data_IF_071133143181
#
_entry.id   IF_071133143181
#
_cell.length_a   1.000
_cell.length_b   1.000
_cell.length_c   1.000
_cell.angle_alpha   90.00
_cell.angle_beta   90.00
_cell.angle_gamma   90.00
#
_symmetry.space_group_name_H-M   'P 1'
#
loop_
_entity.id
_entity.type
_entity.pdbx_description
1 polymer ?
#
# COMPACT_ATOMS: atom_id res chain seq x y z
N UNK A 1 10.30 0.00 -0.09
CA UNK A 1 9.91 -0.27 -1.05
C UNK A 1 10.50 0.56 -2.03
N UNK A 2 10.65 0.23 -2.87
CA UNK A 2 11.35 0.20 -4.72
C UNK A 2 10.53 0.15 -5.95
N UNK A 3 10.34 1.24 -5.98
CA UNK A 3 9.78 1.85 -7.31
C UNK A 3 10.93 2.58 -8.10
N UNK A 4 10.86 3.08 -9.74
CA UNK A 4 11.48 3.65 -10.33
C UNK A 4 11.41 5.05 -9.88
N UNK A 5 12.52 6.23 -10.03
CA UNK A 5 13.17 6.89 -9.11
C UNK A 5 11.91 8.43 -9.37
N UNK A 6 11.25 8.46 -11.22
CA UNK A 6 9.98 9.14 -11.25
C UNK A 6 8.86 9.13 -10.05
N UNK A 7 8.76 7.79 -10.14
CA UNK A 7 7.12 7.70 -8.96
C UNK A 7 7.68 8.21 -7.73
N UNK A 8 9.04 8.26 -6.67
CA UNK A 8 9.27 8.83 -5.74
C UNK A 8 9.60 10.65 -5.89
N UNK A 9 9.57 10.72 -7.10
CA UNK A 9 9.80 12.40 -7.10
C UNK A 9 8.04 13.08 -6.89
N UNK A 10 6.81 12.33 -7.44
CA UNK A 10 5.63 12.70 -7.22
C UNK A 10 5.27 13.36 -5.98
N UNK A 11 5.91 12.49 -4.89
CA UNK A 11 5.20 12.50 -3.64
C UNK A 11 6.49 12.83 -2.61
N UNK A 12 7.98 12.61 -2.82
CA UNK A 12 8.63 13.43 -2.09
C UNK A 12 8.83 14.44 -1.42
N UNK A 13 8.24 15.78 -1.93
CA UNK A 13 7.41 16.95 -1.40
C UNK A 13 5.94 17.41 -1.31
N UNK A 14 5.57 16.03 -0.90
CA UNK A 14 3.70 16.31 -0.64
C UNK A 14 3.81 16.04 0.40
N UNK A 15 2.86 16.73 1.48
CA UNK A 15 2.36 16.87 2.75
C UNK A 15 1.72 15.30 3.05
N UNK A 16 2.68 14.79 3.44
CA UNK A 16 1.85 12.68 3.45
C UNK A 16 1.56 12.97 5.03
N UNK A 17 0.26 12.48 5.06
CA UNK A 17 -0.64 12.56 6.61
C UNK A 17 0.68 11.75 7.18
N UNK A 18 0.57 11.92 9.03
CA UNK A 18 1.95 11.42 9.40
C UNK A 18 1.13 9.77 9.82
N UNK A 19 1.71 8.97 10.72
CA UNK A 19 1.10 7.36 10.94
C UNK A 19 0.19 7.60 12.08
N UNK A 20 -0.52 7.14 12.41
CA UNK A 20 -1.55 7.01 13.29
C UNK A 20 -1.09 6.22 14.39
N UNK A 21 -1.20 7.25 15.46
CA UNK A 21 -0.94 6.68 16.91
C UNK A 21 -2.15 6.97 17.90
N UNK A 22 -2.38 5.41 18.18
CA UNK A 22 -3.36 5.47 19.10
C UNK A 22 -3.13 5.91 21.10
N UNK A 23 -3.49 5.83 21.65
CA UNK A 23 -3.18 6.71 22.54
C UNK A 23 -2.79 5.08 23.87
N UNK A 24 -3.11 4.05 23.33
CA UNK A 24 -2.60 2.72 23.93
C UNK A 24 -1.58 2.03 23.20
N UNK A 25 -1.26 3.11 22.08
CA UNK A 25 0.29 2.19 21.55
C UNK A 25 1.56 2.63 22.42
N UNK A 26 2.27 1.48 22.89
CA UNK A 26 3.16 1.53 23.87
C UNK A 26 4.31 1.30 23.25
N UNK A 27 5.29 2.19 23.06
CA UNK A 27 6.08 1.91 22.45
C UNK A 27 7.52 0.83 23.15
N UNK A 28 7.34 0.62 24.07
CA UNK A 28 7.62 -0.04 25.31
C UNK A 28 7.33 -1.39 24.80
N UNK A 29 6.45 -1.78 24.34
CA UNK A 29 5.73 -3.31 23.99
C UNK A 29 6.18 -3.06 22.66
N UNK A 30 6.33 -1.80 21.49
CA UNK A 30 7.02 -2.45 19.86
C UNK A 30 8.07 -2.88 20.24
N UNK A 31 9.50 -1.85 21.26
CA UNK A 31 10.55 -2.23 21.09
C UNK A 31 10.99 -3.87 21.95
N UNK A 32 9.81 -4.22 22.86
CA UNK A 32 9.81 -5.60 23.17
C UNK A 32 9.39 -6.76 22.04
N UNK A 33 8.60 -6.21 21.29
CA UNK A 33 7.60 -7.26 20.08
C UNK A 33 8.34 -7.17 18.69
N UNK A 34 8.66 -5.78 18.67
CA UNK A 34 8.96 -5.21 17.19
C UNK A 34 10.15 -5.71 16.57
N UNK A 35 11.40 -6.26 17.23
CA UNK A 35 12.65 -6.25 17.15
C UNK A 35 12.89 -6.72 15.18
N UNK A 36 11.64 -7.06 14.74
CA UNK A 36 12.20 -8.45 13.31
C UNK A 36 11.77 -7.57 12.16
N UNK A 37 10.75 -6.18 12.42
CA UNK A 37 9.93 -5.13 11.37
C UNK A 37 10.47 -3.56 10.80
N UNK A 38 11.02 -3.34 12.32
CA UNK A 38 11.32 -1.88 12.07
C UNK A 38 13.05 -1.94 12.87
N UNK A 39 13.62 -0.93 12.23
CA UNK A 39 14.74 -0.54 12.88
C UNK A 39 14.35 0.28 14.24
N UNK A 40 15.15 0.74 15.60
CA UNK A 40 14.47 1.31 16.19
C UNK A 40 14.55 2.32 16.05
N UNK A 41 15.52 2.89 14.99
CA UNK A 41 16.31 4.07 14.98
C UNK A 41 15.10 4.55 13.46
N UNK A 42 14.55 3.96 12.70
CA UNK A 42 13.53 4.08 11.50
C UNK A 42 12.17 4.31 11.99
N UNK A 43 11.69 3.68 13.67
CA UNK A 43 10.24 4.20 14.03
C UNK A 43 10.38 5.32 14.72
N UNK A 44 11.92 5.92 15.32
CA UNK A 44 11.79 7.39 16.07
C UNK A 44 12.31 8.43 15.05
N UNK A 45 12.29 8.14 13.86
CA UNK A 45 12.91 9.26 12.79
C UNK A 45 11.78 9.82 11.79
N UNK A 46 11.22 10.52 11.84
CA UNK A 46 10.03 10.73 11.53
C UNK A 46 10.98 11.45 9.82
N UNK A 47 11.96 11.85 9.24
CA UNK A 47 12.38 11.79 7.90
C UNK A 47 12.23 10.24 7.12
N UNK A 48 12.86 8.96 8.10
CA UNK A 48 12.72 7.83 7.76
C UNK A 48 11.56 7.47 7.44
N UNK A 49 10.66 8.05 8.11
CA UNK A 49 9.24 7.31 8.18
C UNK A 49 8.34 8.07 6.96
N UNK A 50 8.76 9.16 7.04
CA UNK A 50 8.55 9.97 5.38
C UNK A 50 8.52 9.35 3.94
N UNK A 51 9.83 8.76 4.24
CA UNK A 51 10.49 8.44 3.18
C UNK A 51 10.20 7.10 3.43
N UNK A 52 9.90 6.09 3.64
CA UNK A 52 9.73 4.55 3.60
C UNK A 52 7.33 5.44 3.08
N UNK A 53 6.99 6.09 3.50
CA UNK A 53 5.49 6.65 3.33
C UNK A 53 5.38 6.89 1.77
N UNK A 54 6.73 7.53 0.93
CA UNK A 54 7.08 8.26 -0.32
C UNK A 54 7.22 6.84 -1.33
N UNK A 55 7.92 6.06 -0.51
CA UNK A 55 8.33 4.96 -1.19
C UNK A 55 7.47 3.80 -1.18
N UNK A 56 6.13 3.54 -0.53
CA UNK A 56 5.19 3.28 -0.33
C UNK A 56 4.27 3.92 -1.71
N UNK A 57 3.90 5.07 -1.77
CA UNK A 57 2.90 5.55 -2.37
C UNK A 57 3.58 5.36 -4.01
N UNK A 58 4.81 5.91 -4.02
CA UNK A 58 5.67 5.28 -5.34
C UNK A 58 5.40 3.77 -5.79
N UNK A 59 5.47 2.55 -4.61
CA UNK A 59 5.46 1.59 -5.47
C UNK A 59 3.67 1.54 -5.74
N UNK A 60 2.60 1.88 -5.17
CA UNK A 60 1.07 2.42 -5.52
C UNK A 60 0.92 3.04 -6.81
N UNK A 61 1.65 3.74 -7.20
CA UNK A 61 1.13 4.69 -8.49
C UNK A 61 2.29 3.81 -9.27
N UNK A 62 3.37 2.82 -9.26
CA UNK A 62 3.83 2.47 -10.35
C UNK A 62 3.07 0.98 -10.93
N UNK A 63 2.22 0.45 -9.76
CA UNK A 63 1.31 -0.86 -9.90
C UNK A 63 0.10 -0.22 -10.54
N UNK A 64 -0.03 1.44 -10.46
CA UNK A 64 -1.35 1.23 -11.03
C UNK A 64 -1.03 1.57 -12.61
N UNK A 65 0.03 2.34 -13.23
CA UNK A 65 0.60 2.41 -14.15
C UNK A 65 0.62 0.74 -15.00
N UNK A 66 1.18 -0.07 -14.50
CA UNK A 66 1.42 -1.42 -14.69
C UNK A 66 -0.39 -2.23 -14.92
N UNK A 67 -0.73 -2.08 -14.06
CA UNK A 67 -2.16 -2.33 -14.34
C UNK A 67 -2.84 -1.77 -15.20
N UNK A 68 -2.79 -0.13 -15.53
CA UNK A 68 -3.25 0.23 -17.32
C UNK A 68 -2.69 -0.25 -18.06
N UNK A 69 -1.41 -0.52 -18.32
CA UNK A 69 -1.22 -1.18 -19.72
C UNK A 69 -1.34 -2.47 -20.05
N UNK A 70 -1.75 -3.04 -18.66
CA UNK A 70 -2.82 -5.05 -18.71
C UNK A 70 -4.21 -4.83 -19.46
N UNK A 71 -4.63 -3.38 -19.06
CA UNK A 71 -5.97 -2.85 -19.57
C UNK A 71 -6.51 -2.38 -20.90
N UNK A 72 -5.00 -1.80 -21.16
CA UNK A 72 -4.76 -1.36 -22.21
C UNK A 72 -4.74 -2.34 -23.36
N UNK A 73 -3.82 -3.56 -22.90
CA UNK A 73 -3.13 -4.76 -23.97
C UNK A 73 -4.88 -5.52 -24.05
N UNK A 74 -5.94 -5.98 -23.25
CA UNK A 74 -7.01 -6.67 -22.98
C UNK A 74 -7.96 -5.89 -24.26
N UNK A 75 -8.44 -4.24 -24.14
CA UNK A 75 -8.88 -3.26 -24.76
C UNK A 75 -8.22 -3.81 -26.64
N UNK A 76 -6.65 -3.58 -27.00
CA UNK A 76 -6.38 -3.56 -28.15
C UNK A 76 -6.56 -5.05 -29.19
N UNK A 77 -6.70 -6.29 -27.74
CA UNK A 77 -6.80 -7.32 -28.73
C UNK A 77 -8.69 -7.75 -28.03
N UNK A 78 -9.43 -6.58 -28.12
CA UNK A 78 -10.81 -6.46 -28.17
C UNK A 78 -11.44 -7.75 -27.17
N UNK A 79 -11.01 -7.87 -26.60
CA UNK A 79 -10.89 -9.01 -25.58
C UNK A 79 -11.72 -8.31 -24.05
N UNK A 80 -11.54 -7.11 -23.83
CA UNK A 80 -11.59 -6.28 -22.31
C UNK A 80 -13.05 -6.81 -21.51
N UNK A 81 -14.20 -6.72 -22.83
CA UNK A 81 -15.44 -6.98 -22.85
C UNK A 81 -15.83 -8.10 -22.21
N UNK A 82 -15.34 -9.39 -22.50
CA UNK A 82 -15.39 -10.60 -22.56
C UNK A 82 -14.31 -10.73 -20.98
N UNK A 83 -14.07 -10.02 -20.28
CA UNK A 83 -12.71 -10.20 -19.56
C UNK A 83 -13.63 -10.13 -18.16
N UNK A 84 -13.88 -10.70 -17.12
CA UNK A 84 -13.43 -10.73 -15.75
C UNK A 84 -12.47 -9.80 -15.50
N UNK A 85 -12.69 -8.91 -14.25
CA UNK A 85 -11.24 -8.52 -13.52
C UNK A 85 -11.87 -8.11 -12.42
N UNK A 86 -10.78 -8.92 -11.59
CA UNK A 86 -10.94 -9.01 -10.04
C UNK A 86 -9.57 -8.00 -9.79
N UNK A 87 -9.61 -7.16 -9.17
CA UNK A 87 -8.57 -6.64 -7.93
C UNK A 87 -8.76 -6.49 -6.66
N UNK A 88 -8.01 -6.83 -6.30
CA UNK A 88 -7.86 -7.29 -4.53
C UNK A 88 -6.36 -7.06 -4.15
N UNK A 89 -6.03 -7.30 -2.98
CA UNK A 89 -4.90 -7.05 -1.85
C UNK A 89 -4.97 -8.18 -0.60
N UNK A 90 -4.02 -8.83 -0.79
CA UNK A 90 -3.55 -10.13 0.33
C UNK A 90 -4.07 -9.61 1.59
N UNK A 91 -3.15 -8.34 1.58
CA UNK A 91 -3.21 -7.39 3.06
C UNK A 91 -2.41 -6.14 2.77
N UNK A 92 -2.99 -5.51 3.88
CA UNK A 92 -2.65 -4.41 4.22
C UNK A 92 -0.81 -3.49 4.59
N UNK A 93 -0.97 -2.30 4.61
CA UNK A 93 0.37 -2.22 5.26
C UNK A 93 0.10 -1.11 6.15
N UNK A 94 1.01 -1.34 7.92
CA UNK A 94 0.91 -0.54 8.93
C UNK A 94 1.53 1.16 8.41
N UNK A 95 2.61 0.95 7.90
CA UNK A 95 3.21 1.89 7.28
C UNK A 95 3.85 3.38 8.20
N UNK A 96 3.64 2.65 9.21
CA UNK A 96 4.05 3.40 10.68
C UNK A 96 3.17 3.72 11.59
N UNK A 97 2.00 3.11 11.61
CA UNK A 97 0.81 3.19 12.20
C UNK A 97 1.04 2.54 13.59
N UNK A 98 0.82 3.22 14.74
CA UNK A 98 0.86 2.36 15.85
C UNK A 98 2.57 2.10 16.65
N UNK A 99 3.76 2.43 15.84
CA UNK A 99 5.25 1.96 15.75
C UNK A 99 4.86 0.80 15.18
N UNK A 100 4.52 0.47 14.10
CA UNK A 100 4.45 -1.13 13.43
C UNK A 100 4.66 -0.71 11.89
N UNK A 101 5.45 -1.81 11.58
CA UNK A 101 5.06 -1.32 9.90
C UNK A 101 4.79 -2.94 9.11
N UNK A 102 4.81 -3.53 8.21
CA UNK A 102 3.73 -4.23 7.64
C UNK A 102 2.59 -4.71 8.29
N UNK A 103 2.10 -5.98 8.09
CA UNK A 103 0.55 -6.35 8.45
C UNK A 103 0.48 -7.47 9.73
N UNK A 104 1.35 -7.57 10.39
CA UNK A 104 1.58 -8.71 11.67
C UNK A 104 0.93 -8.73 12.65
N UNK A 105 -0.06 -7.61 12.52
CA UNK A 105 -1.19 -7.16 13.73
C UNK A 105 -2.43 -7.04 12.98
N UNK A 106 -3.13 -7.46 13.26
CA UNK A 106 -4.61 -7.10 12.92
C UNK A 106 -5.13 -5.40 12.85
N UNK A 107 -4.38 -4.91 12.73
CA UNK A 107 -4.86 -3.00 12.77
C UNK A 107 -5.43 -2.87 11.56
N UNK A 108 -6.32 -1.85 11.31
CA UNK A 108 -6.69 -1.52 9.95
C UNK A 108 -6.00 -1.32 8.92
N UNK A 109 -5.18 -1.15 9.34
CA UNK A 109 -4.28 -0.51 8.01
C UNK A 109 -3.38 -1.88 7.51
N UNK A 110 -3.04 -3.14 8.13
CA UNK A 110 -2.85 -4.16 7.49
C UNK A 110 -4.41 -5.22 7.04
N UNK A 111 -5.84 -4.85 7.65
CA UNK A 111 -6.62 -5.96 6.96
C UNK A 111 -7.63 -4.98 6.11
N UNK A 112 -7.92 -4.03 6.20
CA UNK A 112 -8.34 -3.24 5.12
C UNK A 112 -7.91 -3.47 3.84
N UNK A 113 -8.29 -4.15 3.09
CA UNK A 113 -7.75 -4.39 1.70
C UNK A 113 -8.90 -3.49 0.96
N UNK A 114 -8.42 -3.19 -0.26
CA UNK A 114 -9.35 -3.04 -1.79
C UNK A 114 -9.72 -4.20 -2.07
N UNK A 115 -10.99 -4.19 -2.68
CA UNK A 115 -11.83 -5.25 -3.53
C UNK A 115 -12.69 -4.46 -4.35
N UNK A 116 -12.14 -4.43 -5.85
CA UNK A 116 -13.09 -4.34 -7.05
C UNK A 116 -13.11 -5.08 -7.97
N UNK A 117 -14.06 -5.30 -8.17
CA UNK A 117 -14.22 -6.35 -9.60
C UNK A 117 -15.15 -5.06 -10.70
N UNK A 118 -15.27 -5.93 -12.15
CA UNK A 118 -15.99 -5.46 -13.36
C UNK A 118 -16.20 -6.65 -14.39
N UNK A 119 -17.50 -6.79 -14.37
CA UNK A 119 -17.55 -7.81 -15.49
C UNK A 119 -18.70 -7.16 -16.82
N UNK A 120 -17.88 -7.34 -17.98
CA UNK A 120 -18.67 -6.76 -18.87
C UNK A 120 -20.06 -7.12 -19.42
N UNK A 121 -20.79 -8.09 -18.85
CA UNK A 121 -21.92 -8.60 -18.80
C UNK A 121 -22.31 -9.92 -18.04
N UNK A 122 -23.03 -9.32 -17.20
CA UNK A 122 -23.91 -11.05 -16.52
C UNK A 122 -24.66 -11.74 -17.43
N UNK A 123 -24.43 -13.27 -17.54
CA UNK A 123 -25.99 -14.09 -18.55
C UNK A 123 -27.22 -13.16 -17.55
N UNK A 124 -27.93 -12.64 -18.42
CA UNK A 124 -29.24 -12.34 -17.86
C UNK A 124 -29.85 -13.96 -17.89
N UNK A 125 -30.36 -14.00 -17.05
CA UNK A 125 -31.40 -15.49 -17.18
C UNK A 125 -32.55 -14.98 -17.61
#
# INVERSE_FOLDING_TARGET
>A
FAAPACYFDMYRNKDIRPPFMGDWADQETYQKTGRHYCSEEGAADPALMHDAQVGYYACITHLDHQIGRILQALEREGILHDTIILFCSDHGELLGDHHTFRKTRAYQGSVHIPLSWQAAKFPKD
#
